data_IF_881894479144
#
_entry.id   IF_881894479144
#
_cell.length_a   1.000
_cell.length_b   1.000
_cell.length_c   1.000
_cell.angle_alpha   90.00
_cell.angle_beta   90.00
_cell.angle_gamma   90.00
#
_symmetry.space_group_name_H-M   'P 1'
#
loop_
_entity.id
_entity.type
_entity.pdbx_description
1 polymer ?
#
# COMPACT_ATOMS: atom_id res chain seq x y z
N UNK A 1 -0.28 98.11 24.93
CA UNK A 1 -1.70 98.94 24.77
C UNK A 1 -2.00 98.09 23.78
N UNK A 2 -3.54 97.41 24.10
CA UNK A 2 -4.40 96.70 23.20
C UNK A 2 -4.09 95.28 22.68
N UNK A 3 -4.69 94.53 22.42
CA UNK A 3 -6.23 93.98 22.89
C UNK A 3 -5.74 92.73 22.15
N UNK A 4 -6.78 91.58 23.12
CA UNK A 4 -6.82 90.27 22.15
C UNK A 4 -8.47 90.50 21.40
N UNK A 5 -8.73 89.16 20.49
CA UNK A 5 -9.86 88.26 21.18
C UNK A 5 -9.35 86.86 20.38
N UNK A 6 -10.15 85.99 21.13
CA UNK A 6 -9.99 84.41 20.37
C UNK A 6 -10.76 84.44 19.25
N UNK A 7 -10.58 82.93 18.55
CA UNK A 7 -11.68 81.65 17.94
C UNK A 7 -10.87 80.50 17.80
N UNK A 8 -11.84 79.62 18.39
CA UNK A 8 -12.03 77.97 18.82
C UNK A 8 -12.01 77.43 17.25
N UNK A 9 -11.36 76.23 17.17
CA UNK A 9 -12.31 75.20 17.18
C UNK A 9 -11.31 73.69 16.80
N UNK A 10 -10.84 72.96 17.81
CA UNK A 10 -11.64 71.54 18.05
C UNK A 10 -10.91 70.60 17.04
N UNK A 11 -10.27 69.68 17.77
CA UNK A 11 -10.18 67.91 18.00
C UNK A 11 -9.58 67.82 18.41
N UNK A 12 -9.78 66.67 19.55
CA UNK A 12 -9.65 65.47 20.40
C UNK A 12 -9.10 64.68 19.53
N UNK A 13 -7.97 63.84 19.96
CA UNK A 13 -7.15 62.50 20.48
C UNK A 13 -6.98 62.32 21.54
N UNK A 14 -7.49 61.55 22.29
CA UNK A 14 -7.38 60.52 23.09
C UNK A 14 -6.01 59.73 23.69
N UNK A 15 -6.33 60.01 25.28
CA UNK A 15 -5.53 59.43 26.28
C UNK A 15 -5.55 57.88 25.93
N UNK A 16 -4.52 57.04 25.91
CA UNK A 16 -4.63 55.93 27.14
C UNK A 16 -3.38 55.39 27.00
N UNK A 17 -3.09 55.41 28.19
CA UNK A 17 -2.12 54.33 29.11
C UNK A 17 -1.17 53.59 28.76
N UNK A 18 0.54 54.09 28.79
CA UNK A 18 0.84 52.41 29.07
C UNK A 18 0.90 51.64 29.99
N UNK A 19 0.35 50.72 29.68
CA UNK A 19 0.41 49.50 30.78
C UNK A 19 0.78 47.84 30.12
N UNK A 20 1.66 47.31 30.54
CA UNK A 20 1.89 46.01 30.73
C UNK A 20 2.10 45.04 29.29
N UNK A 21 3.10 45.42 28.61
CA UNK A 21 3.60 44.61 28.21
C UNK A 21 3.88 43.06 28.80
N UNK A 22 3.38 42.38 29.45
CA UNK A 22 3.24 41.42 30.38
C UNK A 22 4.21 40.39 28.76
N UNK A 23 5.24 39.97 29.11
CA UNK A 23 5.12 38.74 28.00
C UNK A 23 4.92 37.62 28.02
N UNK A 24 3.64 37.11 27.07
CA UNK A 24 3.00 36.42 26.45
C UNK A 24 4.27 35.20 26.53
N UNK A 25 4.97 34.74 27.69
CA UNK A 25 5.87 33.46 27.54
C UNK A 25 4.39 32.15 26.96
N UNK A 26 4.53 31.88 25.89
CA UNK A 26 4.40 30.84 25.50
C UNK A 26 4.95 30.05 26.60
N UNK A 27 3.85 29.69 27.37
CA UNK A 27 3.95 28.79 28.51
C UNK A 27 3.42 27.14 27.65
N UNK A 28 4.92 26.69 27.26
CA UNK A 28 5.06 25.47 27.15
C UNK A 28 4.27 24.47 28.30
N UNK A 29 3.04 24.28 28.37
CA UNK A 29 2.16 23.60 29.33
C UNK A 29 2.93 22.36 29.20
N UNK A 30 3.73 22.21 30.13
CA UNK A 30 4.23 20.56 30.32
C UNK A 30 3.15 19.46 30.35
N UNK A 31 3.09 18.65 29.83
CA UNK A 31 2.62 17.70 29.40
C UNK A 31 2.54 17.28 31.41
N UNK A 32 1.17 17.23 31.15
CA UNK A 32 0.50 17.06 32.42
C UNK A 32 0.31 15.32 32.39
N UNK A 33 0.16 14.02 33.31
CA UNK A 33 0.05 13.04 33.49
C UNK A 33 -1.12 12.88 34.40
N UNK A 34 -2.38 12.17 33.91
CA UNK A 34 -3.35 12.27 34.87
C UNK A 34 -3.70 10.47 34.92
N UNK A 35 -3.62 10.20 36.08
CA UNK A 35 -4.14 8.90 36.12
C UNK A 35 -5.20 8.33 36.55
N UNK A 36 -6.76 7.85 35.68
CA UNK A 36 -7.37 6.92 36.13
C UNK A 36 -7.47 6.78 37.60
N UNK A 37 -8.74 7.05 38.65
CA UNK A 37 -8.59 6.83 39.69
C UNK A 37 -9.95 5.93 40.32
N UNK A 38 -11.20 5.85 39.15
CA UNK A 38 -12.04 4.29 39.43
C UNK A 38 -11.98 3.07 39.11
N UNK A 39 -11.82 1.88 40.10
CA UNK A 39 -11.74 0.81 39.44
C UNK A 39 -12.88 -0.20 38.84
N UNK A 40 -14.11 0.18 38.34
CA UNK A 40 -15.25 -0.23 38.04
C UNK A 40 -15.36 0.23 36.74
N UNK A 41 -14.58 1.23 35.94
CA UNK A 41 -15.44 2.34 34.65
C UNK A 41 -15.97 3.44 35.14
N UNK A 42 -16.32 4.35 34.60
CA UNK A 42 -17.01 5.68 34.82
C UNK A 42 -17.20 6.66 33.07
N UNK A 43 -16.89 7.92 33.59
CA UNK A 43 -16.97 8.84 32.29
C UNK A 43 -15.63 9.34 32.33
N UNK A 44 -15.45 9.09 30.85
CA UNK A 44 -14.18 10.08 30.79
C UNK A 44 -14.24 11.47 29.61
N UNK A 45 -14.71 12.60 30.84
CA UNK A 45 -15.36 13.90 29.81
C UNK A 45 -14.59 15.04 30.71
N UNK A 46 -14.62 16.22 30.66
CA UNK A 46 -14.61 17.75 30.98
C UNK A 46 -14.64 18.16 32.13
N UNK A 47 -15.58 16.91 32.91
CA UNK A 47 -16.61 17.74 34.26
C UNK A 47 -16.13 16.68 35.18
N UNK A 48 -15.67 15.52 35.31
CA UNK A 48 -15.77 14.23 36.34
C UNK A 48 -14.49 14.31 36.75
N UNK A 49 -14.24 14.74 38.27
CA UNK A 49 -13.02 14.30 38.97
C UNK A 49 -12.57 12.44 39.24
N UNK A 50 -12.71 12.05 38.07
CA UNK A 50 -11.85 10.57 37.94
C UNK A 50 -10.56 10.55 37.71
N UNK A 51 -9.64 12.10 37.45
CA UNK A 51 -8.73 12.17 37.01
C UNK A 51 -7.55 12.11 38.21
N UNK A 52 -6.47 11.33 38.46
CA UNK A 52 -5.50 12.26 39.37
C UNK A 52 -4.14 12.63 39.12
N UNK A 53 -4.11 14.09 38.88
CA UNK A 53 -3.00 14.73 38.51
C UNK A 53 -1.77 14.94 39.09
N UNK A 54 -1.71 13.91 39.71
CA UNK A 54 -0.16 13.67 40.87
C UNK A 54 -0.57 14.20 42.29
N UNK A 55 -1.23 15.08 42.51
CA UNK A 55 -1.74 16.26 43.36
C UNK A 55 -2.94 15.86 44.19
N UNK A 56 -4.65 15.87 43.45
CA UNK A 56 -5.56 15.63 43.60
C UNK A 56 -6.14 15.16 42.42
N UNK A 57 -7.79 14.87 43.00
CA UNK A 57 -8.78 14.18 42.08
C UNK A 57 -9.11 15.40 41.37
N UNK A 58 -9.17 15.59 39.61
CA UNK A 58 -9.50 16.47 39.06
C UNK A 58 -10.00 16.27 37.84
N UNK A 59 -10.61 17.27 37.24
CA UNK A 59 -11.62 16.66 35.83
C UNK A 59 -10.23 16.75 35.00
N UNK A 60 -10.61 15.73 33.78
CA UNK A 60 -9.72 15.49 32.94
C UNK A 60 -9.61 17.49 31.85
N UNK A 61 -8.27 17.50 31.64
CA UNK A 61 -8.28 18.63 30.46
C UNK A 61 -7.88 18.01 29.16
N UNK A 62 -8.60 18.14 28.67
CA UNK A 62 -8.48 18.02 26.78
C UNK A 62 -7.15 18.79 26.72
N UNK A 63 -5.75 17.97 25.79
CA UNK A 63 -4.73 18.66 25.69
C UNK A 63 -3.57 17.34 24.53
N UNK A 64 -3.47 17.54 23.89
CA UNK A 64 -2.72 17.20 22.65
C UNK A 64 -0.75 16.40 23.69
N UNK A 65 -0.83 17.44 24.50
CA UNK A 65 0.39 17.18 25.30
C UNK A 65 0.71 16.32 26.53
N UNK A 66 -1.06 16.26 26.96
CA UNK A 66 -1.45 15.19 28.13
C UNK A 66 -1.62 13.86 27.76
N UNK A 67 -1.04 12.95 29.24
CA UNK A 67 -0.96 11.88 29.03
C UNK A 67 -2.36 10.56 30.17
N UNK A 68 -3.01 10.21 29.40
CA UNK A 68 -4.08 9.58 30.12
C UNK A 68 -3.44 7.96 30.07
N UNK A 69 -3.40 8.08 31.57
CA UNK A 69 -2.98 6.83 32.18
C UNK A 69 -4.04 5.88 32.83
N UNK A 70 -4.24 4.95 32.40
CA UNK A 70 -5.31 3.89 32.93
C UNK A 70 -4.59 2.85 34.08
N UNK A 71 -4.96 3.02 35.44
CA UNK A 71 -4.30 2.22 36.22
C UNK A 71 -5.27 0.49 35.66
N UNK A 72 -4.71 -0.52 36.71
CA UNK A 72 -5.19 -1.61 36.16
C UNK A 72 -7.07 -2.04 36.55
N UNK A 73 -7.31 -2.23 35.52
CA UNK A 73 -9.41 -2.70 35.91
C UNK A 73 -9.60 -4.27 36.35
N UNK A 74 -10.95 -4.20 37.27
CA UNK A 74 -11.40 -5.35 36.81
C UNK A 74 -11.85 -5.71 35.60
N UNK A 75 -11.78 -7.07 35.15
CA UNK A 75 -12.97 -7.38 33.69
C UNK A 75 -13.85 -6.58 33.66
N UNK A 76 -13.74 -5.91 32.19
CA UNK A 76 -15.77 -5.69 31.86
C UNK A 76 -15.78 -4.15 32.43
N UNK A 77 -14.33 -3.38 32.28
CA UNK A 77 -14.66 -2.14 32.84
C UNK A 77 -14.45 -1.21 31.50
N UNK A 78 -16.09 -0.11 31.72
CA UNK A 78 -16.41 0.73 30.43
C UNK A 78 -16.13 2.21 30.88
N UNK A 79 -15.52 2.57 30.55
CA UNK A 79 -15.14 4.12 30.10
C UNK A 79 -15.46 4.70 28.78
N UNK A 80 -16.64 5.67 28.98
CA UNK A 80 -18.11 6.54 28.19
C UNK A 80 -17.25 7.78 28.27
N UNK A 81 -16.92 7.97 27.00
CA UNK A 81 -16.55 9.37 26.17
C UNK A 81 -18.18 10.05 25.83
N UNK A 82 -18.80 10.59 26.89
CA UNK A 82 -19.63 12.08 26.78
C UNK A 82 -19.14 12.93 25.76
N UNK A 83 -18.23 13.38 25.37
CA UNK A 83 -16.99 14.55 24.77
C UNK A 83 -16.00 14.12 24.27
N UNK A 84 -15.89 15.05 23.46
CA UNK A 84 -14.26 14.57 22.28
C UNK A 84 -13.57 14.67 23.27
N UNK A 85 -12.35 14.14 23.09
CA UNK A 85 -11.60 13.82 24.56
C UNK A 85 -10.07 14.00 23.57
N UNK A 86 -9.09 15.04 23.22
CA UNK A 86 -7.70 14.91 23.02
C UNK A 86 -6.78 14.72 24.24
N UNK A 87 -6.04 13.42 23.92
CA UNK A 87 -4.96 13.69 24.60
C UNK A 87 -3.63 12.89 23.94
N UNK A 88 -2.49 13.33 24.20
CA UNK A 88 -1.24 12.96 23.28
C UNK A 88 -0.80 11.37 23.79
N UNK A 89 -0.89 10.91 24.58
CA UNK A 89 -0.75 9.58 25.01
C UNK A 89 -1.86 9.26 25.84
N UNK A 90 -2.47 7.48 25.19
CA UNK A 90 -3.28 6.71 25.89
C UNK A 90 -2.31 5.47 26.52
N UNK A 91 -2.47 5.07 27.78
CA UNK A 91 -1.69 4.21 28.63
C UNK A 91 -2.58 3.33 29.47
N UNK A 92 -2.91 1.91 28.98
CA UNK A 92 -3.41 1.19 29.97
C UNK A 92 -2.47 0.21 30.58
N UNK A 93 -2.70 -0.31 31.30
CA UNK A 93 -1.61 -1.17 32.75
C UNK A 93 -2.73 -1.82 32.79
N UNK A 94 -2.78 -3.30 32.76
CA UNK A 94 -3.99 -4.34 33.37
C UNK A 94 -3.94 -5.43 32.82
N UNK A 95 -4.14 -6.38 32.95
CA UNK A 95 -4.81 -7.84 32.16
C UNK A 95 -5.98 -7.61 31.68
N UNK A 96 -6.89 -6.88 32.14
CA UNK A 96 -8.39 -7.04 31.75
C UNK A 96 -8.40 -5.97 30.17
N UNK A 97 -9.75 -6.44 29.73
CA UNK A 97 -10.03 -5.55 28.61
C UNK A 97 -10.91 -4.34 28.75
N UNK A 98 -10.33 -3.39 28.75
CA UNK A 98 -10.94 -1.96 28.72
C UNK A 98 -11.90 -1.53 27.78
N UNK A 99 -13.19 -1.29 28.05
CA UNK A 99 -14.26 -0.96 26.99
C UNK A 99 -14.39 0.51 26.71
N UNK A 100 -13.75 1.08 25.57
CA UNK A 100 -13.99 2.26 25.23
C UNK A 100 -15.18 2.45 24.05
N UNK A 101 -16.37 3.31 25.16
CA UNK A 101 -17.64 3.62 24.20
C UNK A 101 -17.93 5.10 24.02
N UNK A 102 -19.27 5.90 23.65
CA UNK A 102 -19.83 6.78 24.26
C UNK A 102 -19.85 7.82 22.39
N UNK A 103 -20.78 8.59 22.55
CA UNK A 103 -20.82 9.32 21.41
C UNK A 103 -19.55 10.51 21.14
N UNK A 104 -19.06 10.37 22.05
CA UNK A 104 -17.31 11.60 21.74
C UNK A 104 -16.84 10.62 20.78
N UNK A 105 -15.72 11.48 19.97
CA UNK A 105 -14.37 10.76 19.48
C UNK A 105 -13.01 11.11 20.67
N UNK A 106 -12.02 10.42 19.40
CA UNK A 106 -10.87 9.97 21.04
C UNK A 106 -9.98 10.83 19.89
N UNK A 107 -9.29 11.97 19.94
CA UNK A 107 -7.96 12.13 19.15
C UNK A 107 -6.50 12.11 20.27
N UNK A 108 -5.77 10.67 19.41
CA UNK A 108 -4.80 10.34 20.35
C UNK A 108 -3.65 10.05 19.63
N UNK A 109 -2.59 10.41 20.00
CA UNK A 109 -1.08 10.34 18.75
C UNK A 109 -0.58 8.91 19.00
N UNK A 110 -0.75 7.91 20.52
CA UNK A 110 0.20 7.09 21.35
C UNK A 110 -0.72 6.36 21.57
N UNK A 111 -1.12 5.24 21.75
CA UNK A 111 -1.34 4.08 22.41
C UNK A 111 -0.55 3.13 22.99
N UNK A 112 -0.58 3.13 24.27
CA UNK A 112 0.20 1.81 25.04
C UNK A 112 -0.60 1.11 25.89
N UNK A 113 -0.49 -0.14 25.21
CA UNK A 113 -0.83 -1.10 26.39
C UNK A 113 0.43 -1.99 27.15
N UNK A 114 0.50 -1.45 28.70
CA UNK A 114 1.74 -2.52 28.93
C UNK A 114 0.99 -2.81 30.10
N UNK A 115 1.80 -4.76 30.25
CA UNK A 115 1.13 -5.62 30.98
C UNK A 115 1.67 -5.28 32.30
N UNK A 116 1.11 -5.64 32.92
CA UNK A 116 1.95 -6.57 34.40
C UNK A 116 1.73 -7.87 34.14
N UNK A 117 3.70 -8.32 34.66
CA UNK A 117 3.69 -9.66 34.46
C UNK A 117 3.38 -10.60 33.22
N UNK A 118 3.64 -9.91 32.24
CA UNK A 118 3.62 -10.86 30.61
C UNK A 118 2.05 -10.28 29.86
N UNK A 119 1.45 -10.27 30.73
CA UNK A 119 0.08 -9.76 30.26
C UNK A 119 -0.87 -8.00 30.19
N UNK A 120 -0.63 -8.06 28.61
CA UNK A 120 -1.48 -6.79 28.49
C UNK A 120 -2.50 -6.80 28.20
N UNK A 121 -3.59 -5.80 28.70
CA UNK A 121 -4.98 -5.77 28.59
C UNK A 121 -5.24 -5.29 27.08
N UNK A 122 -6.18 -6.03 26.34
CA UNK A 122 -6.67 -5.24 25.16
C UNK A 122 -7.95 -3.89 25.64
N UNK A 123 -7.96 -3.11 24.53
CA UNK A 123 -8.94 -1.83 24.22
C UNK A 123 -9.84 -2.29 23.36
N UNK A 124 -11.13 -2.45 24.10
CA UNK A 124 -12.43 -3.13 22.85
C UNK A 124 -12.74 -1.20 22.85
N UNK A 125 -12.69 -0.34 21.10
CA UNK A 125 -13.08 0.74 20.45
C UNK A 125 -14.46 0.69 19.82
N UNK A 126 -15.13 1.27 20.60
CA UNK A 126 -16.02 2.03 20.09
C UNK A 126 -16.09 2.96 19.64
N UNK A 127 -15.70 3.67 20.40
CA UNK A 127 -15.50 5.29 20.05
C UNK A 127 -14.54 5.61 18.71
N UNK A 128 -15.06 6.47 17.60
CA UNK A 128 -14.27 6.73 16.87
C UNK A 128 -12.64 7.54 17.46
N UNK A 129 -11.78 6.81 16.28
CA UNK A 129 -10.55 7.67 16.67
C UNK A 129 -10.35 8.47 15.49
N UNK A 130 -9.84 9.99 15.98
CA UNK A 130 -10.13 11.17 15.05
C UNK A 130 -8.35 11.56 15.14
N UNK A 131 -8.30 12.95 14.58
CA UNK A 131 -7.09 13.70 14.81
C UNK A 131 -6.19 14.00 13.56
N UNK A 132 -5.50 15.34 13.60
CA UNK A 132 -4.51 15.45 12.23
C UNK A 132 -3.29 15.29 12.43
N UNK A 133 -3.17 14.27 13.37
CA UNK A 133 -1.96 13.24 13.09
C UNK A 133 -2.39 11.43 12.88
N UNK A 134 -0.84 11.36 12.75
CA UNK A 134 -0.59 9.95 12.62
C UNK A 134 -1.11 9.21 13.93
N UNK A 135 -1.21 7.56 14.40
CA UNK A 135 -1.31 7.36 15.44
C UNK A 135 -0.15 6.03 15.72
N UNK A 136 0.20 6.33 16.86
CA UNK A 136 1.23 5.25 17.30
C UNK A 136 0.62 4.46 18.41
N UNK A 137 1.16 3.17 17.86
CA UNK A 137 0.41 2.01 18.96
C UNK A 137 1.66 0.90 19.22
N UNK A 138 1.79 0.54 20.73
CA UNK A 138 2.56 0.00 21.11
C UNK A 138 2.30 -1.15 22.07
N UNK A 139 2.54 -2.39 22.33
CA UNK A 139 2.24 -3.08 23.14
C UNK A 139 3.86 -3.93 23.67
N UNK A 140 3.98 -4.32 24.81
CA UNK A 140 5.02 -4.95 25.96
C UNK A 140 4.64 -6.26 26.29
N UNK A 141 3.28 -6.66 25.71
CA UNK A 141 3.04 -8.46 26.20
C UNK A 141 3.59 -9.38 25.54
N UNK A 142 3.62 -10.66 25.45
CA UNK A 142 4.05 -11.79 25.24
C UNK A 142 3.29 -11.94 23.71
N UNK A 143 3.91 -12.64 22.72
CA UNK A 143 2.87 -13.28 21.99
C UNK A 143 1.92 -13.90 22.40
N UNK A 144 0.39 -13.88 21.89
CA UNK A 144 -0.76 -14.47 22.40
C UNK A 144 -1.00 -13.57 23.70
N UNK A 145 -0.06 -13.27 24.39
CA UNK A 145 -0.69 -12.31 25.67
C UNK A 145 -1.02 -10.71 25.24
N UNK A 146 -0.49 -10.01 24.23
CA UNK A 146 -0.33 -8.73 23.94
C UNK A 146 -1.35 -8.13 24.30
N UNK A 147 -1.74 -6.72 24.28
CA UNK A 147 -2.34 -5.94 24.35
C UNK A 147 -3.02 -5.71 22.68
N UNK A 148 -4.50 -5.69 22.85
CA UNK A 148 -5.39 -5.62 21.38
C UNK A 148 -5.89 -4.50 21.63
N UNK A 149 -5.71 -3.87 20.26
CA UNK A 149 -6.46 -2.78 20.05
C UNK A 149 -7.77 -2.96 19.34
N UNK A 150 -8.84 -3.45 19.55
CA UNK A 150 -9.81 -3.87 18.64
C UNK A 150 -11.08 -2.72 18.16
N UNK A 151 -10.47 -2.34 16.83
CA UNK A 151 -10.85 -1.07 16.41
C UNK A 151 -12.85 -1.69 15.72
N UNK A 152 -13.92 -1.02 16.52
CA UNK A 152 -15.38 -1.43 15.90
C UNK A 152 -15.95 -0.33 15.01
N UNK A 153 -14.99 0.93 15.24
CA UNK A 153 -15.55 1.80 13.87
C UNK A 153 -14.18 2.33 13.14
N UNK A 154 -15.16 3.07 12.29
CA UNK A 154 -13.91 3.47 10.98
C UNK A 154 -13.36 4.72 11.61
N UNK A 155 -11.65 4.72 11.54
CA UNK A 155 -10.79 5.65 11.70
C UNK A 155 -10.98 6.88 10.96
N UNK A 156 -10.49 8.08 11.34
CA UNK A 156 -10.87 8.88 10.86
C UNK A 156 -9.49 9.84 11.19
N UNK A 157 -8.30 9.54 11.60
CA UNK A 157 -7.42 10.79 11.75
C UNK A 157 -6.47 10.97 10.73
N UNK A 158 -5.82 11.96 10.44
CA UNK A 158 -4.69 11.88 9.24
C UNK A 158 -3.38 11.34 9.33
N UNK A 159 -2.35 11.08 8.59
CA UNK A 159 -1.28 10.24 8.48
C UNK A 159 -1.07 8.93 8.79
N UNK A 160 -0.02 8.75 9.28
CA UNK A 160 0.62 6.99 9.40
C UNK A 160 0.05 6.53 10.81
N UNK A 161 0.08 5.05 10.37
CA UNK A 161 0.31 4.56 11.47
C UNK A 161 1.12 3.33 11.99
N UNK A 162 1.73 3.53 13.26
CA UNK A 162 2.84 2.89 13.25
C UNK A 162 2.68 1.89 14.47
N UNK A 163 2.67 0.26 14.38
CA UNK A 163 3.04 -0.60 15.09
C UNK A 163 3.89 -0.89 15.87
N UNK A 164 4.49 -1.17 16.95
CA UNK A 164 5.56 -1.23 17.59
C UNK A 164 6.01 -2.29 18.69
N UNK A 165 6.86 -2.74 19.48
CA UNK A 165 6.70 -4.01 19.87
C UNK A 165 5.95 -5.15 19.72
N UNK A 166 5.42 -5.86 20.70
CA UNK A 166 3.78 -6.67 19.88
C UNK A 166 2.71 -6.46 19.90
N UNK A 167 2.49 -4.54 19.40
CA UNK A 167 1.35 -4.29 18.91
C UNK A 167 0.24 -5.08 17.88
N UNK A 168 -0.86 -5.13 18.41
CA UNK A 168 -1.75 -5.87 17.66
C UNK A 168 -3.35 -5.40 17.69
N UNK A 169 -3.67 -4.97 16.36
CA UNK A 169 -4.62 -4.17 15.56
C UNK A 169 -5.74 -5.44 15.37
N UNK A 170 -6.72 -5.29 15.53
CA UNK A 170 -7.70 -6.07 15.24
C UNK A 170 -8.86 -5.22 14.36
N UNK A 171 -9.25 -5.44 13.32
CA UNK A 171 -10.35 -5.03 12.38
C UNK A 171 -11.52 -5.49 13.33
N UNK A 172 -12.55 -5.06 13.79
CA UNK A 172 -13.14 -6.07 14.44
C UNK A 172 -14.96 -5.58 13.66
N UNK A 173 -15.32 -6.44 12.68
CA UNK A 173 -16.26 -6.05 11.99
C UNK A 173 -16.69 -4.53 11.45
N UNK A 174 -15.43 -4.44 11.39
CA UNK A 174 -15.22 -3.02 10.48
C UNK A 174 -15.00 -2.75 9.50
N UNK A 175 -14.98 -2.02 8.42
CA UNK A 175 -14.33 -2.15 7.22
C UNK A 175 -13.22 -0.82 7.33
N UNK A 176 -12.23 -0.60 6.74
CA UNK A 176 -11.17 0.64 7.19
C UNK A 176 -11.25 1.06 8.30
N UNK A 177 -11.03 -0.11 9.40
CA UNK A 177 -10.71 0.50 10.73
C UNK A 177 -8.72 1.46 10.99
N UNK A 178 -8.76 1.11 9.82
CA UNK A 178 -7.24 2.42 9.40
C UNK A 178 -7.55 3.31 8.68
N UNK A 179 -7.25 4.56 8.93
CA UNK A 179 -7.53 5.18 7.52
C UNK A 179 -7.27 5.14 6.05
N UNK A 180 -8.10 5.53 5.33
CA UNK A 180 -7.92 4.74 3.91
C UNK A 180 -6.38 5.62 3.47
N UNK A 181 -6.23 6.88 3.98
CA UNK A 181 -4.51 8.10 3.93
C UNK A 181 -3.23 7.08 4.25
N UNK A 182 -3.52 6.45 5.43
CA UNK A 182 -2.36 5.80 5.99
C UNK A 182 -1.36 4.67 5.43
N UNK A 183 0.02 5.26 5.61
CA UNK A 183 0.64 4.37 6.01
C UNK A 183 1.05 3.11 6.78
N UNK A 184 0.53 1.91 6.71
CA UNK A 184 0.88 0.99 8.25
C UNK A 184 2.16 0.57 7.73
N UNK A 185 2.56 1.37 9.09
CA UNK A 185 4.29 1.46 9.28
C UNK A 185 4.60 -0.03 10.70
N UNK A 186 5.03 -1.35 10.13
CA UNK A 186 5.01 -2.17 11.46
C UNK A 186 6.20 -2.60 11.77
N UNK A 187 6.77 -3.08 13.13
CA UNK A 187 7.47 -3.27 13.11
C UNK A 187 7.67 -5.11 13.25
N UNK A 188 8.72 -5.76 13.22
CA UNK A 188 8.75 -6.95 13.39
C UNK A 188 7.89 -7.72 14.80
N UNK A 189 7.13 -8.68 15.17
CA UNK A 189 6.56 -9.46 16.63
C UNK A 189 5.34 -8.53 16.35
N UNK A 190 4.78 -7.60 15.52
CA UNK A 190 3.42 -6.74 15.67
C UNK A 190 1.81 -7.52 14.80
N UNK A 191 1.29 -7.22 14.69
CA UNK A 191 0.09 -7.65 13.91
C UNK A 191 -1.37 -7.32 13.83
N UNK A 192 -1.07 -7.10 12.62
CA UNK A 192 -2.59 -6.31 11.90
C UNK A 192 -3.45 -7.48 11.28
N UNK A 193 -4.77 -6.90 11.96
CA UNK A 193 -5.68 -8.61 11.90
C UNK A 193 -7.07 -7.95 10.99
N UNK A 194 -7.71 -8.95 10.19
CA UNK A 194 -9.14 -8.81 9.78
C UNK A 194 -9.99 -9.60 10.62
N UNK A 195 -10.96 -9.64 11.17
CA UNK A 195 -11.14 -10.73 11.93
C UNK A 195 -12.04 -11.44 11.52
N UNK A 196 -13.08 -10.62 10.82
CA UNK A 196 -14.63 -10.80 10.73
C UNK A 196 -14.56 -11.10 8.80
N UNK A 197 -15.73 -11.53 7.94
CA UNK A 197 -16.19 -11.78 6.92
C UNK A 197 -16.15 -10.60 5.94
N UNK A 198 -15.88 -10.51 4.95
CA UNK A 198 -16.44 -9.22 3.89
C UNK A 198 -15.78 -8.48 4.31
N UNK A 199 -14.82 -8.15 5.36
CA UNK A 199 -14.08 -6.30 5.71
C UNK A 199 -13.15 -6.32 4.94
N UNK A 200 -13.24 -5.34 3.95
CA UNK A 200 -12.27 -4.33 3.58
C UNK A 200 -11.38 -3.52 4.12
N UNK A 201 -10.13 -3.45 4.25
CA UNK A 201 -9.31 -2.70 4.72
C UNK A 201 -8.32 -1.87 3.35
N UNK A 202 -8.32 -0.51 3.51
CA UNK A 202 -7.90 0.01 2.43
C UNK A 202 -6.84 0.79 3.33
N UNK A 203 -5.29 0.95 2.49
CA UNK A 203 -4.37 1.67 3.46
C UNK A 203 -3.72 2.38 2.24
N UNK A 204 -2.87 3.48 2.56
CA UNK A 204 -1.99 4.26 0.99
C UNK A 204 -0.61 3.36 1.08
N UNK A 205 -0.65 2.76 2.10
CA UNK A 205 1.13 1.86 1.70
C UNK A 205 1.37 1.08 2.86
N UNK A 206 1.63 0.13 2.93
CA UNK A 206 2.17 -1.50 3.69
C UNK A 206 3.90 -1.30 3.60
N UNK A 207 4.17 -0.87 4.92
CA UNK A 207 5.89 -1.29 5.41
C UNK A 207 6.69 -2.07 6.64
N UNK A 208 7.45 -2.01 6.60
CA UNK A 208 8.40 -2.80 7.46
C UNK A 208 7.86 -4.25 7.95
N UNK A 209 7.89 -4.88 8.28
CA UNK A 209 8.01 -6.55 8.58
C UNK A 209 7.17 -7.40 9.82
N UNK A 210 5.75 -6.71 9.81
CA UNK A 210 5.39 -7.23 10.99
C UNK A 210 4.32 -8.44 10.21
N UNK A 211 3.40 -8.51 10.52
CA UNK A 211 2.27 -9.90 10.27
C UNK A 211 0.70 -9.12 9.91
N UNK A 212 0.47 -9.00 8.90
CA UNK A 212 -0.79 -8.92 8.41
C UNK A 212 -1.31 -10.60 8.05
N UNK A 213 -2.76 -10.92 8.61
CA UNK A 213 -3.38 -11.77 8.87
C UNK A 213 -5.12 -11.69 8.15
N UNK A 214 -5.90 -12.46 7.70
CA UNK A 214 -6.94 -12.32 7.81
C UNK A 214 -7.41 -14.13 8.50
N UNK A 215 -8.35 -14.05 9.03
CA UNK A 215 -8.98 -15.46 9.56
C UNK A 215 -10.23 -16.24 9.04
N UNK A 216 -11.23 -15.50 8.26
CA UNK A 216 -12.18 -15.58 7.36
C UNK A 216 -12.33 -15.20 5.89
N UNK A 217 -13.16 -15.86 5.69
CA UNK A 217 -13.41 -15.79 4.13
C UNK A 217 -13.87 -14.18 3.66
N UNK A 218 -13.81 -13.70 1.88
CA UNK A 218 -13.85 -12.48 1.58
C UNK A 218 -13.05 -11.62 1.75
N UNK A 219 -12.13 -11.56 2.80
CA UNK A 219 -11.55 -10.16 3.09
C UNK A 219 -10.89 -9.63 1.82
N UNK A 220 -10.09 -8.71 2.05
CA UNK A 220 -9.39 -7.63 1.12
C UNK A 220 -8.84 -6.56 1.97
N UNK A 221 -7.76 -6.36 1.57
CA UNK A 221 -6.24 -5.71 2.13
C UNK A 221 -6.04 -5.06 0.64
N UNK A 222 -6.34 -3.57 0.32
CA UNK A 222 -6.39 -2.98 -0.70
C UNK A 222 -5.18 -1.49 -0.08
N UNK A 223 -4.29 -1.80 -1.00
CA UNK A 223 -3.50 -0.47 -0.93
C UNK A 223 -2.95 0.21 -1.93
N UNK A 224 -3.15 1.94 -1.91
CA UNK A 224 -3.57 3.00 -3.03
C UNK A 224 -2.00 3.81 -2.31
N UNK A 225 -0.58 2.80 -2.97
CA UNK A 225 0.48 4.25 -3.30
C UNK A 225 0.26 5.13 -3.30
N UNK A 226 0.96 6.01 -2.69
CA UNK A 226 0.74 7.66 -3.26
C UNK A 226 1.58 7.76 -4.86
N UNK A 227 1.31 8.38 -5.55
CA UNK A 227 2.16 8.57 -6.60
C UNK A 227 3.21 9.29 -6.79
N UNK A 228 4.42 8.57 -7.05
CA UNK A 228 5.92 9.07 -6.75
C UNK A 228 6.59 8.11 -5.09
N UNK A 229 5.76 7.55 -4.90
CA UNK A 229 5.66 6.88 -3.49
C UNK A 229 6.59 5.56 -3.41
N UNK A 230 7.11 5.25 -3.01
CA UNK A 230 7.52 3.65 -2.68
C UNK A 230 7.34 3.23 -1.35
N UNK A 231 6.34 2.01 -0.77
CA UNK A 231 6.75 1.58 0.02
C UNK A 231 7.04 0.19 0.25
N UNK A 232 8.12 -0.50 1.20
CA UNK A 232 8.41 -2.07 1.14
C UNK A 232 7.84 -2.68 2.07
N UNK A 233 7.33 -3.90 1.81
CA UNK A 233 7.02 -4.90 2.88
C UNK A 233 8.20 -5.95 3.18
N UNK A 234 8.64 -6.48 4.22
CA UNK A 234 8.92 -7.52 3.98
C UNK A 234 8.57 -8.29 4.85
N UNK A 235 7.36 -8.46 5.75
CA UNK A 235 6.48 -8.80 6.81
C UNK A 235 5.94 -10.12 6.20
N UNK A 236 4.82 -10.91 6.83
CA UNK A 236 4.30 -11.93 6.54
C UNK A 236 2.86 -11.97 5.96
N UNK A 237 1.99 -11.53 4.95
CA UNK A 237 1.07 -11.92 4.62
C UNK A 237 0.16 -13.53 4.89
N UNK A 238 -0.85 -13.39 5.60
CA UNK A 238 -1.01 -14.93 6.12
C UNK A 238 -2.44 -15.22 6.32
N UNK A 239 -3.00 -16.10 5.50
CA UNK A 239 -4.64 -16.33 5.52
C UNK A 239 -4.86 -17.80 5.28
N UNK A 240 -5.46 -18.25 6.61
CA UNK A 240 -6.43 -19.60 6.34
C UNK A 240 -7.56 -19.92 5.18
N UNK A 241 -8.05 -18.70 5.06
CA UNK A 241 -9.36 -18.96 4.53
C UNK A 241 -9.26 -18.16 3.82
N UNK A 242 -8.19 -17.23 2.87
CA UNK A 242 -8.46 -16.18 1.91
C UNK A 242 -8.43 -14.63 1.72
N UNK A 243 -7.16 -14.10 1.90
CA UNK A 243 -7.08 -12.47 1.53
C UNK A 243 -6.93 -12.16 0.53
N UNK A 244 -7.84 -11.63 -0.31
CA UNK A 244 -7.43 -11.04 -1.65
C UNK A 244 -6.53 -9.67 -1.22
N UNK A 245 -5.32 -9.19 -1.94
CA UNK A 245 -4.73 -7.85 -1.91
C UNK A 245 -4.77 -7.33 -3.14
N UNK A 246 -5.23 -6.39 -3.07
CA UNK A 246 -5.01 -5.16 -4.53
C UNK A 246 -4.43 -4.02 -4.48
N UNK A 247 -3.64 -4.19 -5.45
CA UNK A 247 -2.96 -2.47 -5.66
C UNK A 247 -3.32 -1.70 -6.46
N UNK A 248 -3.84 -0.85 -6.05
CA UNK A 248 -4.89 0.22 -6.71
C UNK A 248 -4.73 1.80 -6.50
N UNK A 249 -2.92 2.22 -5.95
CA UNK A 249 -2.71 3.53 -6.28
C UNK A 249 -1.85 3.79 -7.26
N UNK A 250 -1.02 5.01 -7.29
CA UNK A 250 -0.43 5.36 -8.86
C UNK A 250 0.54 5.16 -8.27
N UNK A 251 1.57 4.94 -7.09
CA UNK A 251 2.75 4.49 -6.86
C UNK A 251 3.56 3.18 -6.99
N UNK A 252 4.32 2.83 -6.00
CA UNK A 252 4.90 1.27 -5.92
C UNK A 252 4.69 0.50 -4.53
N UNK A 253 4.13 -0.47 -4.18
CA UNK A 253 4.37 -1.28 -3.33
C UNK A 253 5.40 -2.18 -3.70
N UNK A 254 6.14 -2.64 -2.55
CA UNK A 254 7.28 -3.54 -2.73
C UNK A 254 6.56 -4.69 -1.60
N UNK A 255 6.25 -6.01 -2.16
CA UNK A 255 5.81 -7.25 -1.29
C UNK A 255 7.08 -8.24 -1.15
N UNK A 256 8.12 -8.14 -0.25
CA UNK A 256 9.62 -8.83 -0.19
C UNK A 256 9.63 -9.92 0.58
N UNK A 257 8.28 -10.21 1.58
CA UNK A 257 8.58 -10.95 2.45
C UNK A 257 8.58 -12.16 1.85
N UNK A 258 9.36 -13.31 2.91
CA UNK A 258 9.46 -14.88 2.34
C UNK A 258 7.91 -15.30 2.63
N UNK A 259 7.27 -15.04 3.18
CA UNK A 259 5.91 -15.58 3.74
C UNK A 259 4.71 -15.01 3.51
N UNK A 260 4.26 -15.19 2.01
CA UNK A 260 3.10 -14.35 1.13
C UNK A 260 2.52 -15.63 0.75
N UNK A 261 1.81 -15.98 2.29
CA UNK A 261 0.56 -17.45 2.07
C UNK A 261 -0.52 -16.32 2.54
N UNK A 262 -0.87 -15.84 1.74
CA UNK A 262 -2.21 -15.37 1.55
C UNK A 262 -3.30 -16.18 0.54
N UNK A 263 -4.32 -16.75 0.69
CA UNK A 263 -5.04 -17.66 0.05
C UNK A 263 -6.01 -16.81 -1.69
N UNK A 264 -5.93 -15.76 -1.36
CA UNK A 264 -6.82 -14.73 -2.13
C UNK A 264 -6.22 -14.28 -3.48
N UNK A 265 -7.22 -13.78 -4.24
CA UNK A 265 -6.71 -12.91 -5.31
C UNK A 265 -5.67 -12.23 -5.10
N UNK A 266 -4.22 -11.94 -5.68
CA UNK A 266 -3.22 -11.01 -6.37
C UNK A 266 -4.14 -9.92 -7.48
N UNK A 267 -4.76 -8.83 -6.81
CA UNK A 267 -4.87 -7.52 -8.37
C UNK A 267 -3.94 -6.72 -8.10
N UNK A 268 -3.31 -6.14 -9.52
CA UNK A 268 -2.57 -5.08 -9.96
C UNK A 268 -3.76 -4.31 -10.79
N UNK A 269 -4.55 -3.69 -9.88
CA UNK A 269 -5.78 -2.66 -10.79
C UNK A 269 -5.03 -1.12 -11.39
N UNK A 270 -4.40 -0.69 -10.77
CA UNK A 270 -3.19 0.92 -10.92
C UNK A 270 -1.98 0.59 -10.33
N UNK A 271 -0.61 1.39 -10.57
CA UNK A 271 0.46 1.76 -9.93
C UNK A 271 1.24 0.69 -10.32
N UNK A 272 2.16 0.24 -9.32
CA UNK A 272 3.15 -0.97 -9.39
C UNK A 272 3.31 -2.19 -8.24
N UNK A 273 3.54 -3.13 -8.44
CA UNK A 273 3.29 -4.54 -7.43
C UNK A 273 4.88 -4.66 -7.88
N UNK A 274 5.49 -4.08 -7.13
CA UNK A 274 7.32 -4.59 -7.02
C UNK A 274 7.15 -6.36 -6.19
N UNK A 275 7.31 -7.30 -7.32
CA UNK A 275 8.02 -8.59 -6.03
C UNK A 275 9.04 -8.75 -6.06
N UNK A 276 10.03 -8.65 -4.51
CA UNK A 276 10.98 -9.48 -3.78
C UNK A 276 10.80 -10.42 -3.08
N UNK A 277 9.47 -11.18 -3.51
CA UNK A 277 9.45 -12.26 -2.64
C UNK A 277 8.58 -13.17 -3.43
N UNK A 278 8.31 -14.43 -3.57
CA UNK A 278 7.64 -15.04 -4.21
C UNK A 278 6.35 -15.07 -3.52
N UNK A 279 5.13 -15.45 -4.59
CA UNK A 279 3.51 -15.39 -3.33
C UNK A 279 3.76 -16.67 -4.10
N UNK A 280 3.26 -17.51 -2.67
CA UNK A 280 3.49 -18.88 -2.14
C UNK A 280 1.96 -19.53 -2.34
N UNK A 281 0.99 -18.82 -2.17
CA UNK A 281 -0.39 -19.64 -1.92
C UNK A 281 -1.36 -18.85 -2.32
N UNK A 282 -0.93 -18.13 -3.71
CA UNK A 282 -2.40 -17.00 -4.05
C UNK A 282 -3.17 -17.64 -5.12
N UNK A 283 -4.47 -17.51 -5.06
CA UNK A 283 -5.33 -18.70 -5.72
C UNK A 283 -5.38 -18.09 -7.19
N UNK A 284 -4.86 -16.72 -7.61
CA UNK A 284 -5.03 -15.93 -8.94
C UNK A 284 -4.16 -14.64 -8.84
N UNK A 285 -3.47 -14.70 -10.07
CA UNK A 285 -2.52 -13.08 -10.48
C UNK A 285 -3.07 -12.62 -11.29
N UNK A 286 -4.14 -11.20 -10.90
CA UNK A 286 -4.50 -10.51 -12.46
C UNK A 286 -4.40 -9.24 -12.71
N UNK A 287 -3.92 -8.85 -13.56
CA UNK A 287 -3.16 -7.68 -13.97
C UNK A 287 -4.41 -7.06 -14.70
N UNK A 288 -4.92 -5.84 -14.26
CA UNK A 288 -6.11 -4.99 -14.67
C UNK A 288 -5.84 -3.91 -15.29
N UNK A 289 -4.58 -2.79 -15.41
CA UNK A 289 -4.40 -1.56 -15.45
C UNK A 289 -3.00 -1.11 -15.20
N UNK A 290 -2.60 -1.65 -13.91
CA UNK A 290 -1.01 -1.55 -13.12
C UNK A 290 0.19 -1.86 -13.95
N UNK A 291 1.52 -2.37 -13.46
CA UNK A 291 2.02 -2.91 -13.34
C UNK A 291 2.98 -3.82 -12.53
N UNK A 292 3.03 -5.31 -13.01
CA UNK A 292 3.72 -6.07 -12.33
C UNK A 292 5.14 -6.36 -12.83
N UNK A 293 5.52 -5.91 -11.53
CA UNK A 293 7.53 -5.99 -11.35
C UNK A 293 7.86 -7.33 -10.72
N UNK A 294 9.13 -7.82 -10.98
CA UNK A 294 9.93 -8.16 -10.21
C UNK A 294 11.37 -7.20 -9.98
N UNK A 295 12.31 -7.29 -9.07
CA UNK A 295 13.62 -6.90 -8.44
C UNK A 295 14.19 -8.42 -8.20
N UNK A 296 13.65 -9.45 -8.12
CA UNK A 296 14.86 -11.39 -8.42
C UNK A 296 14.46 -11.75 -9.44
N UNK A 297 15.88 -12.38 -9.88
CA UNK A 297 15.53 -13.31 -10.67
C UNK A 297 14.92 -14.32 -11.39
N UNK A 298 14.55 -15.00 -10.06
CA UNK A 298 13.48 -15.65 -10.45
C UNK A 298 12.46 -15.93 -9.22
N UNK A 299 10.62 -15.21 -9.55
CA UNK A 299 9.80 -15.40 -8.46
C UNK A 299 8.40 -16.23 -9.16
N UNK A 300 8.36 -16.87 -7.57
CA UNK A 300 6.76 -17.97 -8.35
C UNK A 300 5.14 -16.64 -7.98
N UNK A 301 4.51 -16.99 -9.10
CA UNK A 301 3.27 -15.84 -8.96
C UNK A 301 2.01 -16.65 -8.30
N UNK A 302 2.36 -18.14 -7.77
CA UNK A 302 1.31 -18.54 -6.30
C UNK A 302 0.61 -19.89 -7.24
N UNK A 303 0.01 -20.47 -7.15
CA UNK A 303 -0.64 -21.82 -7.33
C UNK A 303 -2.00 -21.76 -7.99
N UNK A 304 -1.97 -19.82 -8.85
CA UNK A 304 -3.39 -19.77 -9.56
C UNK A 304 -2.96 -19.24 -10.96
N UNK A 305 -4.16 -19.27 -11.79
CA UNK A 305 -3.88 -18.85 -13.24
C UNK A 305 -3.37 -17.01 -12.73
N UNK A 306 -2.76 -16.49 -13.80
CA UNK A 306 -2.06 -15.48 -13.80
C UNK A 306 -2.76 -15.33 -15.48
N UNK A 307 -3.50 -13.58 -14.47
CA UNK A 307 -4.26 -12.98 -16.12
C UNK A 307 -4.15 -11.79 -16.08
N UNK A 308 -4.06 -11.31 -17.50
CA UNK A 308 -3.85 -9.92 -17.65
C UNK A 308 -5.12 -9.41 -19.08
N UNK A 309 -6.15 -8.19 -18.30
CA UNK A 309 -7.09 -7.86 -19.11
C UNK A 309 -6.06 -6.41 -20.17
N UNK A 310 -5.41 -5.61 -18.61
CA UNK A 310 -4.89 -4.27 -19.71
C UNK A 310 -3.66 -4.13 -18.59
N UNK A 311 -3.10 -2.82 -18.70
CA UNK A 311 -1.41 -2.89 -17.90
C UNK A 311 -0.07 -3.68 -18.19
N UNK A 312 0.65 -4.03 -17.67
CA UNK A 312 2.11 -4.13 -17.87
C UNK A 312 2.39 -5.52 -16.81
N UNK A 313 3.24 -6.65 -17.64
CA UNK A 313 4.27 -6.94 -16.63
C UNK A 313 5.43 -6.99 -17.15
N UNK A 314 6.38 -6.74 -16.17
CA UNK A 314 7.60 -6.16 -16.76
C UNK A 314 8.37 -7.15 -15.61
N UNK A 315 9.24 -8.04 -16.45
CA UNK A 315 9.59 -9.48 -15.51
C UNK A 315 10.86 -8.76 -14.31
N UNK A 316 11.67 -8.13 -15.16
CA UNK A 316 12.66 -7.36 -13.72
C UNK A 316 13.53 -6.30 -14.28
N UNK A 317 12.87 -5.10 -15.51
CA UNK A 317 12.76 -4.14 -15.55
C UNK A 317 13.97 -3.97 -16.56
N UNK A 318 14.94 -4.24 -16.38
CA UNK A 318 16.73 -3.96 -18.08
C UNK A 318 17.28 -5.54 -17.41
N UNK A 319 17.36 -6.25 -16.29
CA UNK A 319 17.99 -7.14 -15.62
C UNK A 319 17.12 -8.00 -16.34
N UNK A 320 17.82 -10.03 -16.57
CA UNK A 320 16.95 -10.91 -16.66
C UNK A 320 16.53 -11.62 -15.97
N UNK A 321 14.89 -11.92 -15.83
CA UNK A 321 14.25 -12.51 -14.82
C UNK A 321 12.99 -13.38 -15.00
N UNK A 322 13.15 -13.91 -14.58
CA UNK A 322 11.75 -15.19 -14.73
C UNK A 322 10.23 -14.76 -13.63
N UNK A 323 9.04 -14.85 -14.47
CA UNK A 323 8.42 -15.38 -13.57
C UNK A 323 8.23 -16.79 -13.62
N UNK A 324 7.69 -17.36 -12.75
CA UNK A 324 7.34 -19.04 -12.51
C UNK A 324 6.18 -19.15 -12.47
N UNK A 325 5.18 -20.14 -13.01
CA UNK A 325 3.68 -20.25 -12.33
C UNK A 325 4.09 -22.17 -11.80
N UNK A 326 2.92 -21.88 -10.68
CA UNK A 326 2.67 -23.29 -10.30
C UNK A 326 1.89 -24.75 -11.24
N UNK A 327 2.03 -25.73 -11.21
CA UNK A 327 1.65 -26.76 -12.31
C UNK A 327 0.12 -26.54 -12.38
N UNK A 328 0.01 -27.02 -13.45
CA UNK A 328 -1.27 -26.90 -14.02
C UNK A 328 -2.14 -25.54 -14.22
N UNK A 329 -0.87 -24.45 -13.98
CA UNK A 329 -1.55 -23.10 -14.17
C UNK A 329 -1.57 -22.26 -15.26
N UNK A 330 -2.18 -21.39 -15.81
CA UNK A 330 -2.00 -21.26 -17.08
C UNK A 330 -1.97 -19.57 -17.19
N UNK A 331 -1.47 -19.28 -18.26
CA UNK A 331 -0.87 -17.61 -18.49
C UNK A 331 -2.25 -17.28 -19.64
N UNK A 332 -3.03 -16.50 -18.96
CA UNK A 332 -3.99 -15.70 -20.23
C UNK A 332 -4.08 -14.32 -20.02
N UNK A 333 -4.26 -13.59 -21.46
CA UNK A 333 -4.07 -12.48 -21.93
C UNK A 333 -4.85 -11.73 -23.02
N UNK A 334 -5.30 -10.78 -22.53
CA UNK A 334 -6.52 -10.12 -23.29
C UNK A 334 -6.48 -8.48 -23.58
N UNK A 335 -5.02 -8.19 -23.37
CA UNK A 335 -4.59 -6.86 -23.57
C UNK A 335 -3.66 -6.68 -22.85
N UNK A 336 -3.23 -5.63 -23.57
CA UNK A 336 -1.85 -4.88 -22.27
C UNK A 336 -0.40 -5.21 -22.85
N UNK A 337 0.50 -5.13 -22.22
CA UNK A 337 1.73 -4.97 -22.84
C UNK A 337 2.69 -6.09 -20.96
N UNK A 338 3.26 -6.85 -22.17
CA UNK A 338 4.42 -7.97 -21.27
C UNK A 338 5.86 -7.45 -22.48
N UNK A 339 6.90 -7.04 -21.31
CA UNK A 339 8.05 -6.50 -21.80
C UNK A 339 9.25 -7.96 -21.30
N UNK A 340 9.75 -7.78 -22.25
CA UNK A 340 11.30 -9.00 -21.97
C UNK A 340 12.51 -8.31 -22.45
N UNK A 341 13.38 -8.17 -21.86
CA UNK A 341 14.78 -8.42 -22.21
C UNK A 341 14.75 -9.30 -22.96
N UNK A 342 15.75 -9.26 -23.90
CA UNK A 342 16.62 -10.26 -25.12
C UNK A 342 18.18 -9.54 -24.63
N UNK A 343 18.41 -11.03 -25.13
CA UNK A 343 20.32 -11.09 -25.29
C UNK A 343 20.95 -12.49 -24.60
N UNK A 344 22.46 -11.69 -23.76
CA UNK A 344 22.58 -13.68 -23.32
C UNK A 344 21.93 -13.71 -22.21
N UNK A 345 21.37 -12.95 -21.16
CA UNK A 345 19.94 -13.42 -20.23
C UNK A 345 18.87 -13.10 -21.39
N UNK A 346 17.68 -13.64 -21.32
CA UNK A 346 16.65 -13.36 -21.51
C UNK A 346 15.29 -13.66 -20.35
N UNK A 347 14.70 -12.65 -20.22
CA UNK A 347 13.25 -12.52 -19.46
C UNK A 347 12.58 -13.86 -19.99
N UNK A 348 12.15 -14.36 -19.26
CA UNK A 348 10.86 -15.69 -19.24
C UNK A 348 9.65 -15.87 -18.50
N UNK A 349 8.65 -16.17 -18.58
CA UNK A 349 7.58 -16.30 -18.03
C UNK A 349 7.31 -18.41 -18.09
N UNK A 350 7.71 -18.55 -17.06
CA UNK A 350 7.58 -20.39 -17.07
C UNK A 350 6.21 -20.67 -16.47
N UNK A 351 5.88 -21.99 -17.36
CA UNK A 351 4.85 -23.06 -16.92
C UNK A 351 5.86 -24.03 -16.09
N UNK A 352 5.48 -25.01 -15.43
CA UNK A 352 6.43 -26.64 -14.70
C UNK A 352 6.21 -27.40 -14.98
N UNK A 353 5.82 -27.21 -16.68
CA UNK A 353 5.65 -28.60 -17.80
C UNK A 353 3.95 -29.28 -18.11
N UNK A 354 2.88 -28.64 -17.24
CA UNK A 354 1.36 -28.21 -17.12
C UNK A 354 1.06 -27.54 -17.19
N UNK A 355 -0.01 -26.80 -18.32
CA UNK A 355 -1.11 -25.72 -18.05
C UNK A 355 -0.46 -24.88 -19.70
N UNK A 356 -1.47 -23.90 -19.79
CA UNK A 356 -1.12 -23.33 -21.32
C UNK A 356 -0.83 -21.47 -20.94
N UNK A 357 -0.36 -21.58 -21.79
CA UNK A 357 -0.13 -19.94 -22.35
C UNK A 357 -1.36 -19.76 -23.54
N UNK A 358 -1.95 -18.54 -23.19
CA UNK A 358 -3.10 -18.12 -24.33
C UNK A 358 -3.08 -16.00 -24.29
N UNK A 359 -2.57 -15.89 -25.51
CA UNK A 359 -2.52 -14.37 -25.82
C UNK A 359 -3.21 -13.80 -26.83
N UNK A 360 -4.26 -12.87 -26.24
CA UNK A 360 -5.22 -12.21 -27.03
C UNK A 360 -4.77 -10.57 -27.10
N UNK A 361 -4.73 -9.72 -27.96
CA UNK A 361 -4.38 -8.23 -28.42
C UNK A 361 -3.29 -8.16 -27.38
N UNK A 362 -2.64 -8.47 -27.45
CA UNK A 362 -1.51 -8.71 -26.42
C UNK A 362 -0.08 -8.20 -26.99
N UNK A 363 0.43 -7.00 -26.51
CA UNK A 363 1.72 -6.28 -27.08
C UNK A 363 2.72 -7.06 -26.68
N UNK A 364 3.81 -7.44 -27.19
CA UNK A 364 4.96 -8.23 -26.71
C UNK A 364 6.53 -6.67 -26.69
N UNK A 365 6.74 -6.32 -25.78
CA UNK A 365 8.08 -5.42 -25.77
C UNK A 365 9.27 -5.60 -25.65
N UNK A 366 10.08 -5.27 -26.83
CA UNK A 366 11.57 -6.21 -26.80
C UNK A 366 12.17 -4.95 -25.90
N UNK A 367 13.19 -5.46 -24.80
CA UNK A 367 14.51 -4.53 -24.60
C UNK A 367 16.04 -5.17 -25.34
N UNK A 368 16.37 -5.05 -26.37
CA UNK A 368 17.93 -5.27 -26.73
C UNK A 368 18.89 -5.01 -25.91
N UNK A 369 19.18 -6.16 -25.20
CA UNK A 369 20.26 -5.97 -24.67
C UNK A 369 21.36 -6.56 -25.17
N UNK A 370 22.42 -7.10 -24.08
CA UNK A 370 24.18 -7.57 -24.29
C UNK A 370 24.00 -8.68 -25.07
N UNK A 371 24.22 -9.21 -26.39
CA UNK A 371 24.66 -10.55 -27.17
C UNK A 371 23.33 -10.84 -27.62
N UNK A 372 22.49 -9.90 -27.62
CA UNK A 372 21.54 -9.77 -28.99
C UNK A 372 21.71 -10.28 -30.45
N UNK A 373 21.12 -10.87 -30.63
CA UNK A 373 21.11 -11.02 -31.98
C UNK A 373 20.00 -11.84 -33.15
N UNK A 374 19.88 -11.28 -34.42
CA UNK A 374 18.43 -11.76 -35.15
C UNK A 374 18.44 -12.85 -35.59
N UNK A 375 19.94 -13.76 -35.54
CA UNK A 375 19.87 -14.91 -35.90
C UNK A 375 19.43 -16.06 -34.77
N UNK A 376 19.28 -15.30 -33.65
CA UNK A 376 19.14 -16.02 -32.53
C UNK A 376 17.35 -15.99 -32.26
N UNK A 377 17.06 -17.34 -31.48
CA UNK A 377 16.35 -17.82 -31.09
C UNK A 377 15.47 -17.35 -29.29
N UNK A 378 14.47 -16.75 -28.62
CA UNK A 378 14.31 -16.79 -27.51
C UNK A 378 13.28 -17.57 -26.92
N UNK A 379 13.35 -18.33 -25.76
CA UNK A 379 12.24 -18.58 -25.16
C UNK A 379 11.54 -17.92 -24.50
N UNK A 380 10.85 -17.21 -24.74
CA UNK A 380 9.74 -16.21 -23.78
C UNK A 380 8.92 -16.79 -23.24
N UNK A 381 8.01 -17.63 -23.65
CA UNK A 381 7.19 -18.27 -22.79
C UNK A 381 7.95 -19.86 -22.66
N UNK A 382 8.37 -20.34 -21.52
CA UNK A 382 8.37 -21.83 -21.45
C UNK A 382 7.67 -22.53 -20.05
N UNK A 383 8.03 -24.02 -20.69
CA UNK A 383 7.33 -25.13 -19.17
C UNK A 383 5.96 -25.29 -19.47
N UNK A 384 5.21 -24.56 -20.99
CA UNK A 384 3.75 -24.84 -21.12
C UNK A 384 3.71 -26.26 -22.06
N UNK A 385 2.29 -26.77 -21.95
CA UNK A 385 1.99 -27.84 -22.83
C UNK A 385 1.54 -27.08 -23.73
N UNK A 386 0.95 -26.44 -23.99
CA UNK A 386 0.30 -25.90 -25.29
C UNK A 386 0.54 -23.81 -25.29
N UNK A 387 0.63 -23.52 -26.40
CA UNK A 387 0.58 -21.97 -26.69
C UNK A 387 -0.52 -21.41 -27.70
N UNK A 388 -1.21 -20.76 -26.98
CA UNK A 388 -2.10 -20.17 -28.74
C UNK A 388 -1.91 -18.61 -28.38
N UNK A 389 -2.31 -17.72 -29.19
CA UNK A 389 -2.27 -16.74 -29.48
C UNK A 389 -3.30 -15.55 -30.82
N UNK A 390 -3.77 -14.71 -30.64
CA UNK A 390 -4.51 -13.71 -31.72
C UNK A 390 -3.81 -12.36 -31.43
N UNK A 391 -4.05 -11.77 -32.36
CA UNK A 391 -3.69 -10.29 -32.70
C UNK A 391 -2.64 -9.79 -31.75
N UNK A 392 -1.38 -10.70 -31.82
CA UNK A 392 -0.40 -9.76 -31.23
C UNK A 392 0.56 -8.91 -31.72
N UNK A 393 1.26 -8.06 -30.87
CA UNK A 393 1.99 -6.66 -31.73
C UNK A 393 3.02 -6.94 -31.05
N UNK A 394 4.09 -6.65 -31.64
CA UNK A 394 5.26 -6.78 -31.54
C UNK A 394 6.15 -5.55 -31.78
N UNK A 395 7.09 -4.68 -30.78
CA UNK A 395 7.74 -3.67 -30.44
C UNK A 395 9.06 -3.92 -29.82
N UNK A 396 9.88 -2.81 -30.16
CA UNK A 396 11.39 -2.83 -29.13
C UNK A 396 12.16 -3.88 -30.59
N UNK A 397 12.41 -3.47 -31.25
CA UNK A 397 13.00 -4.59 -32.78
C UNK A 397 13.18 -3.98 -33.70
N UNK A 398 14.03 -3.97 -35.04
CA UNK A 398 14.25 -3.58 -36.07
C UNK A 398 13.24 -3.71 -36.75
N UNK A 399 11.80 -3.03 -36.76
CA UNK A 399 10.78 -3.69 -37.60
C UNK A 399 10.94 -3.23 -39.21
N UNK A 400 12.16 -2.58 -39.63
CA UNK A 400 11.98 -2.35 -41.25
C UNK A 400 12.83 -3.50 -41.58
N UNK A 401 13.70 -4.36 -41.10
CA UNK A 401 14.47 -4.80 -41.49
C UNK A 401 14.49 -6.49 -41.33
N UNK A 402 12.93 -6.51 -40.34
CA UNK A 402 12.77 -8.19 -39.82
C UNK A 402 11.37 -7.55 -39.14
N UNK A 403 10.84 -9.43 -39.38
CA UNK A 403 9.17 -9.88 -39.13
C UNK A 403 9.50 -10.42 -37.64
N UNK A 404 8.71 -10.54 -36.85
CA UNK A 404 9.06 -11.28 -35.42
C UNK A 404 8.02 -11.70 -35.57
N UNK A 405 8.30 -13.48 -34.94
CA UNK A 405 7.24 -13.94 -34.72
C UNK A 405 7.49 -15.05 -33.41
N UNK A 406 5.97 -15.24 -33.30
CA UNK A 406 6.23 -16.53 -31.75
C UNK A 406 5.26 -17.66 -32.56
N UNK A 407 6.65 -18.63 -31.80
CA UNK A 407 5.65 -20.13 -31.87
C UNK A 407 4.38 -20.25 -31.03
N UNK A 408 3.80 -21.55 -31.19
CA UNK A 408 3.25 -22.26 -30.15
C UNK A 408 3.99 -22.90 -28.90
N UNK A 409 5.09 -22.86 -29.20
CA UNK A 409 5.69 -23.50 -28.48
C UNK A 409 6.92 -22.35 -27.50
N UNK A 410 6.49 -21.06 -27.03
CA UNK A 410 7.00 -20.32 -26.77
C UNK A 410 7.78 -19.36 -27.02
N UNK A 411 8.75 -19.73 -28.36
CA UNK A 411 10.18 -19.61 -29.04
C UNK A 411 9.55 -18.18 -30.16
N UNK A 412 10.45 -17.01 -29.22
CA UNK A 412 10.88 -15.93 -30.36
C UNK A 412 11.56 -15.53 -31.41
N UNK A 413 11.17 -15.84 -32.49
CA UNK A 413 12.65 -15.80 -33.85
C UNK A 413 12.08 -14.38 -34.54
N UNK A 414 13.12 -13.98 -35.40
CA UNK A 414 13.21 -12.99 -36.43
C UNK A 414 13.67 -13.40 -37.85
N UNK A 415 12.85 -13.11 -39.30
CA UNK A 415 13.26 -13.73 -40.28
C UNK A 415 13.42 -11.97 -41.24
N UNK A 416 14.60 -11.74 -41.99
CA UNK A 416 14.48 -10.74 -42.33
C UNK A 416 13.47 -10.35 -43.41
N UNK A 417 12.92 -9.40 -43.67
CA UNK A 417 12.19 -8.48 -44.55
C UNK A 417 12.64 -8.37 -45.75
N UNK A 418 12.46 -9.23 -46.72
CA UNK A 418 13.16 -9.13 -48.38
C UNK A 418 13.07 -7.59 -48.69
N UNK A 419 14.60 -7.55 -48.70
CA UNK A 419 14.41 -6.27 -49.69
C UNK A 419 14.18 -6.18 -50.91
N UNK A 420 13.33 -5.55 -51.98
CA UNK A 420 13.02 -5.38 -53.18
C UNK A 420 14.53 -5.60 -53.89
N UNK A 421 13.87 -6.55 -54.43
CA UNK A 421 15.53 -6.74 -55.63
C UNK A 421 16.16 -5.86 -55.77
N UNK A 422 17.18 -5.54 -55.86
CA UNK A 422 18.26 -4.38 -56.73
C UNK A 422 17.93 -4.42 -58.40
N UNK A 423 18.01 -5.58 -58.76
CA UNK A 423 17.14 -6.41 -60.20
C UNK A 423 15.87 -5.94 -60.64
N UNK A 424 15.13 -5.95 -59.44
CA UNK A 424 13.66 -5.62 -59.80
C UNK A 424 13.90 -4.26 -60.13
N UNK A 425 14.15 -2.94 -59.29
CA UNK A 425 14.26 -1.42 -59.20
C UNK A 425 15.33 -1.52 -60.32
N UNK A 426 16.28 -1.97 -60.78
CA UNK A 426 17.39 -1.60 -61.63
C UNK A 426 16.13 -2.27 -62.68
N UNK A 427 15.88 -3.07 -63.12
CA UNK A 427 14.99 -3.68 -64.35
C UNK A 427 13.58 -2.12 -64.28
N UNK A 428 13.14 -2.13 -63.45
CA UNK A 428 12.14 -0.45 -63.43
C UNK A 428 13.08 0.48 -64.22
N UNK A 429 13.84 0.71 -63.59
CA UNK A 429 14.98 2.01 -64.07
C UNK A 429 14.97 1.94 -65.78
N UNK A 430 15.73 0.82 -65.63
CA UNK A 430 15.94 0.64 -67.43
C UNK A 430 14.20 0.19 -68.55
N UNK A 431 13.38 0.19 -67.90
CA UNK A 431 12.20 -0.08 -68.59
C UNK A 431 11.79 1.47 -68.58
N UNK A 432 12.16 2.85 -67.31
CA UNK A 432 11.77 3.99 -67.88
C UNK A 432 12.57 4.68 -68.77
N UNK A 433 13.93 4.58 -68.78
CA UNK A 433 14.83 4.68 -69.24
C UNK A 433 14.40 4.62 -70.86
N UNK A 434 14.19 3.45 -71.07
CA UNK A 434 13.80 2.74 -72.58
C UNK A 434 12.57 3.69 -73.36
N UNK A 435 11.73 3.70 -72.05
CA UNK A 435 10.23 4.47 -72.37
C UNK A 435 10.79 5.96 -72.77
N UNK A 436 11.45 6.58 -72.03
CA UNK A 436 11.60 8.07 -72.69
C UNK A 436 12.42 7.97 -73.77
N UNK A 437 13.31 7.15 -74.08
CA UNK A 437 13.94 7.15 -75.37
C UNK A 437 13.13 7.03 -76.45
N UNK A 438 12.38 6.13 -76.38
CA UNK A 438 10.94 5.59 -77.58
C UNK A 438 9.93 6.78 -77.73
N UNK A 439 9.86 7.85 -76.50
CA UNK A 439 9.20 9.13 -76.54
C UNK A 439 10.03 10.36 -77.57
N UNK A 440 11.29 10.26 -77.34
CA UNK A 440 12.22 11.42 -78.16
C UNK A 440 12.46 10.99 -79.90
N UNK A 441 12.06 9.94 -80.45
CA UNK A 441 12.18 9.59 -81.56
C UNK A 441 10.66 9.51 -82.12
N UNK A 442 9.78 10.34 -81.68
CA UNK A 442 8.19 10.82 -82.01
C UNK A 442 8.23 12.43 -82.84
#
# INVERSE_FOLDING_TARGET
MKKAPLTHRFARHLLYTLAGASALAAHTAVADTYSWVPTTGGNWDLTTANWNDGASTTAWVNGSGNTAYFNPFGAGATVTLTTNIVTGTLTTNGGATMVLNGAGTLDVQNISTAGVSGSSGSIDLFAKLTGNHGLSYSSTGTVNNQGRLNVKVAADYTGDTTLSGTAYVLSDNVSNALPVTTTLNMSSGTTFRIAKNNITQEIAGLSGSGTVSATTTGNVLTIRTKSGTTTAYTGSLNSSTALSVVIAGAGTQTLGGSNLNYNGTTTVSSGTLLLAGSLNNTSSVTVSGGTLQSNAADIKLGAGMVSMSAGIIDIRGTAPGKFTLSVNQNLATTGGVIKFDLGTGTDQIAGSGTGAFSLADTTLAFTLGVGFSYANTYALFSGFSSGSFSNLTFTGYDSANYTASLSNAGVLSFTAVPEPSTIALGALGVALIAFRLRRRTV
#
